data_IF_511501085095
#
_entry.id   IF_511501085095
#
_cell.length_a   1.000
_cell.length_b   1.000
_cell.length_c   1.000
_cell.angle_alpha   90.00
_cell.angle_beta   90.00
_cell.angle_gamma   90.00
#
_symmetry.space_group_name_H-M   'P 1'
#
loop_
_entity.id
_entity.type
_entity.pdbx_description
1 polymer ?
#
# COMPACT_ATOMS: atom_id res chain seq x y z
N UNK A 1 -10.35 -6.63 18.47
CA UNK A 1 -9.30 -7.36 17.65
C UNK A 1 -9.23 -9.20 17.51
N UNK A 2 -10.14 -9.36 18.46
CA UNK A 2 -10.14 -10.81 18.36
C UNK A 2 -11.17 -11.34 17.50
N UNK A 3 -11.94 -10.73 17.40
CA UNK A 3 -13.51 -10.98 16.34
C UNK A 3 -12.99 -11.26 15.11
N UNK A 4 -12.07 -10.43 14.35
CA UNK A 4 -11.47 -10.60 13.40
C UNK A 4 -10.62 -11.57 12.41
N UNK A 5 -10.55 -12.37 13.99
CA UNK A 5 -10.23 -13.94 13.81
C UNK A 5 -10.76 -15.30 13.12
N UNK A 6 -12.22 -14.09 13.08
CA UNK A 6 -13.11 -15.87 12.72
C UNK A 6 -13.38 -16.12 11.55
N UNK A 7 -13.50 -15.19 10.74
CA UNK A 7 -13.69 -15.13 9.54
C UNK A 7 -12.67 -15.47 8.47
N UNK A 8 -11.55 -15.66 8.78
CA UNK A 8 -10.06 -16.04 8.34
C UNK A 8 -10.87 -17.32 7.93
N UNK A 9 -10.65 -17.87 6.39
CA UNK A 9 -11.87 -18.91 5.59
C UNK A 9 -10.12 -19.95 6.01
N UNK A 10 -10.68 -21.05 6.43
CA UNK A 10 -9.81 -22.24 6.85
C UNK A 10 -8.59 -22.91 5.28
N UNK A 11 -8.93 -22.44 4.67
CA UNK A 11 -7.67 -22.59 3.04
C UNK A 11 -7.34 -21.90 3.75
N UNK A 12 -6.82 -20.43 4.09
CA UNK A 12 -5.66 -19.33 4.13
C UNK A 12 -5.18 -20.25 5.14
N UNK A 13 -5.38 -21.16 6.50
CA UNK A 13 -5.10 -21.38 7.49
C UNK A 13 -3.97 -22.75 6.97
N UNK A 14 -4.63 -22.70 6.08
CA UNK A 14 -3.53 -24.71 5.45
C UNK A 14 -3.10 -23.83 4.59
N UNK A 15 -2.97 -22.70 3.75
CA UNK A 15 -2.09 -22.71 2.92
C UNK A 15 -0.88 -21.98 3.87
N UNK A 16 -1.02 -21.59 4.77
CA UNK A 16 -0.06 -20.50 5.34
C UNK A 16 0.61 -21.86 6.08
N UNK A 17 -0.12 -22.49 7.16
CA UNK A 17 1.15 -23.15 7.69
C UNK A 17 1.59 -24.30 6.50
N UNK A 18 1.16 -24.71 5.24
CA UNK A 18 1.99 -25.57 4.17
C UNK A 18 2.99 -24.66 3.91
N UNK A 19 3.05 -23.29 3.45
CA UNK A 19 4.18 -22.57 3.62
C UNK A 19 4.97 -22.62 4.61
N UNK A 20 5.18 -22.54 5.96
CA UNK A 20 5.74 -22.83 6.82
C UNK A 20 5.84 -23.73 7.10
N UNK A 21 5.68 -24.61 6.80
CA UNK A 21 6.35 -26.22 7.07
C UNK A 21 7.45 -26.40 5.83
N UNK A 22 6.44 -26.27 4.53
CA UNK A 22 7.70 -26.21 3.66
C UNK A 22 9.02 -25.29 3.77
N UNK A 23 8.69 -24.33 4.45
CA UNK A 23 10.09 -23.27 4.62
C UNK A 23 10.60 -23.88 5.78
N UNK A 24 10.29 -24.72 6.87
CA UNK A 24 10.97 -25.34 7.88
C UNK A 24 11.73 -26.72 7.10
N UNK A 25 10.88 -27.19 6.48
CA UNK A 25 11.63 -28.50 5.69
C UNK A 25 13.03 -28.61 5.23
N UNK A 26 12.90 -27.54 4.52
CA UNK A 26 14.56 -27.38 3.68
C UNK A 26 15.65 -27.17 4.49
N UNK A 27 15.41 -26.23 5.58
CA UNK A 27 16.63 -26.18 6.23
C UNK A 27 17.20 -27.38 7.47
N UNK A 28 15.46 -27.84 7.78
CA UNK A 28 16.31 -29.11 8.72
C UNK A 28 16.14 -30.17 7.75
N UNK A 29 16.01 -30.51 6.21
CA UNK A 29 16.46 -31.67 5.35
C UNK A 29 17.88 -31.58 5.19
N UNK A 30 18.29 -30.00 4.73
CA UNK A 30 19.80 -29.46 4.78
C UNK A 30 20.81 -29.78 6.30
N UNK A 31 20.20 -28.90 7.18
CA UNK A 31 20.86 -29.59 8.51
C UNK A 31 20.77 -31.12 9.05
N UNK A 32 20.13 -32.12 8.43
CA UNK A 32 20.43 -33.37 8.65
C UNK A 32 21.18 -34.07 7.86
N UNK A 33 21.74 -33.57 6.43
CA UNK A 33 22.37 -33.95 5.63
C UNK A 33 23.59 -33.22 5.96
N UNK A 34 24.20 -31.98 6.01
CA UNK A 34 25.34 -31.55 6.56
C UNK A 34 25.62 -32.36 8.07
N UNK A 35 24.85 -32.52 8.84
CA UNK A 35 24.61 -33.07 10.13
C UNK A 35 25.88 -34.55 9.89
N UNK A 36 25.51 -35.54 8.83
CA UNK A 36 26.16 -36.74 8.88
C UNK A 36 27.75 -36.15 8.10
N UNK A 37 27.89 -35.60 7.39
CA UNK A 37 29.46 -34.80 6.23
C UNK A 37 29.60 -34.27 7.87
N UNK A 38 29.43 -33.51 8.59
CA UNK A 38 30.16 -32.45 9.51
C UNK A 38 30.57 -33.05 10.96
N UNK A 39 30.21 -34.11 11.54
CA UNK A 39 30.64 -34.88 12.40
C UNK A 39 32.03 -35.39 12.63
N UNK A 40 32.72 -35.08 11.07
CA UNK A 40 34.22 -35.04 10.86
C UNK A 40 34.95 -33.76 10.86
N UNK A 41 34.43 -32.56 10.87
CA UNK A 41 35.03 -31.51 10.84
C UNK A 41 34.63 -30.61 11.94
N UNK A 42 35.00 -30.63 13.22
CA UNK A 42 35.12 -29.72 14.19
C UNK A 42 34.81 -28.02 13.64
N UNK A 43 33.29 -27.73 13.54
CA UNK A 43 33.14 -26.97 13.05
C UNK A 43 32.71 -25.75 14.15
N UNK A 44 33.23 -24.86 14.61
CA UNK A 44 32.66 -23.44 15.49
C UNK A 44 31.17 -22.90 14.76
N UNK A 45 30.74 -22.89 16.47
CA UNK A 45 29.55 -22.51 16.50
C UNK A 45 29.26 -21.10 15.81
N UNK A 46 29.21 -21.00 14.61
CA UNK A 46 28.77 -19.66 14.26
C UNK A 46 26.94 -19.32 14.13
N UNK A 47 26.53 -19.08 15.35
CA UNK A 47 25.52 -18.34 15.14
C UNK A 47 24.65 -17.87 14.19
N UNK A 48 25.30 -17.40 13.11
CA UNK A 48 24.67 -16.60 12.31
C UNK A 48 25.58 -17.00 11.08
N UNK A 49 25.23 -17.87 10.04
CA UNK A 49 25.63 -18.24 8.76
C UNK A 49 25.35 -17.36 7.36
N UNK A 50 26.02 -17.12 6.57
CA UNK A 50 25.99 -16.35 5.66
C UNK A 50 24.60 -16.58 4.56
N UNK A 51 24.36 -17.37 4.99
CA UNK A 51 23.39 -18.40 3.65
C UNK A 51 22.03 -17.76 4.25
N UNK A 52 21.49 -17.59 5.85
CA UNK A 52 20.52 -17.28 6.26
C UNK A 52 20.74 -15.84 5.74
N UNK A 53 21.47 -14.89 6.11
CA UNK A 53 21.99 -13.59 6.22
C UNK A 53 21.07 -13.24 4.56
N UNK A 54 21.87 -14.23 3.09
CA UNK A 54 21.20 -14.11 1.98
C UNK A 54 19.56 -14.15 1.61
N UNK A 55 19.27 -15.01 2.32
CA UNK A 55 17.99 -15.41 2.29
C UNK A 55 16.82 -14.36 2.62
N UNK A 56 17.14 -13.74 3.60
CA UNK A 56 16.45 -12.40 4.43
C UNK A 56 16.85 -11.50 3.36
N UNK A 57 17.69 -11.00 3.05
CA UNK A 57 18.25 -9.83 2.49
C UNK A 57 17.57 -10.20 0.90
N UNK A 58 17.24 -11.53 0.24
CA UNK A 58 16.58 -11.32 -0.72
C UNK A 58 15.15 -11.46 -0.92
N UNK A 59 14.57 -11.77 -0.09
CA UNK A 59 12.85 -11.97 0.29
C UNK A 59 12.46 -10.11 0.67
N UNK A 60 13.58 -9.56 1.48
CA UNK A 60 13.71 -8.24 2.29
C UNK A 60 13.37 -7.37 0.80
N UNK A 61 14.87 -7.68 -0.28
CA UNK A 61 14.51 -7.08 -1.62
C UNK A 61 13.30 -7.00 -2.34
N UNK A 62 12.46 -8.25 -2.19
CA UNK A 62 11.36 -8.67 -3.34
C UNK A 62 10.77 -8.01 -2.27
N UNK A 63 10.55 -8.09 -1.33
CA UNK A 63 9.49 -7.26 -0.43
C UNK A 63 9.37 -5.40 -0.88
N UNK A 64 10.84 -5.10 -0.43
CA UNK A 64 10.53 -3.69 -0.62
C UNK A 64 10.42 -3.06 -2.33
N UNK A 65 10.90 -3.91 -3.20
CA UNK A 65 10.90 -3.91 -4.53
C UNK A 65 9.18 -3.59 -5.15
N UNK A 66 8.72 -4.45 -4.49
CA UNK A 66 6.84 -4.83 -4.75
C UNK A 66 6.65 -3.57 -3.94
N UNK A 67 6.85 -2.82 -2.70
CA UNK A 67 6.23 -1.82 -1.76
C UNK A 67 6.83 -0.18 -2.83
N UNK A 68 7.88 -0.33 -3.21
CA UNK A 68 8.64 1.09 -4.46
C UNK A 68 7.19 1.40 -5.06
N UNK A 69 7.00 -0.11 -5.98
CA UNK A 69 6.11 0.17 -7.05
C UNK A 69 5.20 0.30 -6.74
N UNK A 70 4.46 -0.22 -5.91
CA UNK A 70 2.73 -0.26 -4.96
C UNK A 70 2.51 1.28 -4.68
N UNK A 71 3.96 2.13 -4.07
CA UNK A 71 3.35 3.24 -3.33
C UNK A 71 3.69 4.53 -5.06
N UNK A 72 4.75 4.30 -5.84
CA UNK A 72 4.42 5.19 -7.04
C UNK A 72 3.51 5.34 -7.70
N UNK A 73 3.02 3.77 -7.89
CA UNK A 73 1.58 3.71 -8.46
C UNK A 73 0.37 4.33 -7.96
N UNK A 74 -0.03 4.42 -6.50
CA UNK A 74 -0.61 5.49 -5.85
C UNK A 74 -0.76 6.35 -6.12
N UNK A 75 0.89 6.81 -5.84
CA UNK A 75 0.94 8.51 -5.89
C UNK A 75 0.82 8.72 -7.36
N UNK A 76 1.22 8.13 -8.32
CA UNK A 76 0.90 8.28 -10.01
C UNK A 76 -0.61 8.55 -9.74
N UNK A 77 -1.54 7.14 -9.45
CA UNK A 77 -3.30 7.25 -9.62
C UNK A 77 -3.72 8.51 -8.61
N UNK A 78 -3.16 8.58 -7.69
CA UNK A 78 -3.70 10.26 -7.00
C UNK A 78 -3.55 11.18 -7.85
N UNK A 79 -1.83 11.62 -8.00
CA UNK A 79 -1.77 12.71 -8.76
C UNK A 79 -2.55 13.19 -10.00
N UNK A 80 -3.01 11.75 -10.99
CA UNK A 80 -3.46 12.00 -12.43
C UNK A 80 -4.86 12.12 -11.59
N UNK A 81 -5.58 11.66 -10.98
CA UNK A 81 -6.68 12.23 -10.27
C UNK A 81 -7.42 13.35 -10.07
N UNK A 82 -6.19 14.03 -9.12
CA UNK A 82 -6.25 15.68 -8.80
C UNK A 82 -5.89 16.10 -10.03
N UNK A 83 -5.22 15.81 -10.72
CA UNK A 83 -4.91 16.74 -12.23
C UNK A 83 -6.27 16.59 -13.27
N UNK A 84 -7.35 15.51 -13.22
CA UNK A 84 -8.11 15.34 -14.30
C UNK A 84 -9.13 16.70 -13.52
N UNK A 85 -9.49 16.31 -11.97
CA UNK A 85 -10.69 17.08 -11.65
C UNK A 85 -10.41 18.87 -11.76
N UNK A 86 -9.14 18.81 -11.25
CA UNK A 86 -8.40 20.34 -12.18
C UNK A 86 -9.03 20.83 -12.69
N UNK A 87 -8.72 20.17 -13.93
CA UNK A 87 -8.74 20.55 -15.71
C UNK A 87 -10.08 20.63 -16.05
N UNK A 88 -11.47 19.69 -14.77
CA UNK A 88 -13.06 19.55 -15.52
C UNK A 88 -13.28 20.99 -15.06
N UNK A 89 -12.83 21.65 -13.46
CA UNK A 89 -13.26 22.43 -12.91
C UNK A 89 -12.35 23.84 -13.54
N UNK A 90 -11.50 23.64 -14.76
CA UNK A 90 -10.88 24.55 -14.84
C UNK A 90 -11.73 25.01 -16.67
N UNK A 91 -11.88 23.56 -16.89
CA UNK A 91 -12.65 23.87 -18.43
C UNK A 91 -14.32 24.28 -18.34
N UNK A 92 -14.59 23.72 -16.92
CA UNK A 92 -16.29 24.31 -16.83
C UNK A 92 -15.99 25.87 -16.15
N UNK A 93 -15.27 26.13 -15.69
CA UNK A 93 -15.21 27.75 -15.18
C UNK A 93 -15.23 28.65 -17.05
N UNK A 94 -14.49 27.82 -17.72
CA UNK A 94 -14.31 28.63 -18.64
C UNK A 94 -15.54 28.50 -19.63
N UNK A 95 -16.22 27.59 -19.49
CA UNK A 95 -17.39 27.08 -20.35
C UNK A 95 -18.78 28.09 -19.91
N UNK A 96 -18.39 28.67 -18.31
CA UNK A 96 -19.30 29.71 -18.07
C UNK A 96 -19.53 31.13 -18.54
N UNK A 97 -18.13 31.21 -19.01
CA UNK A 97 -18.49 32.43 -19.70
C UNK A 97 -19.20 32.91 -21.12
N UNK A 98 -19.54 31.21 -21.78
CA UNK A 98 -20.32 31.52 -22.88
C UNK A 98 -21.78 31.02 -22.37
N UNK A 99 -22.17 31.27 -21.19
CA UNK A 99 -23.50 30.65 -20.35
C UNK A 99 -24.14 31.84 -19.96
N UNK A 100 -25.48 32.32 -20.66
CA UNK A 100 -26.08 33.26 -19.67
C UNK A 100 -26.60 32.89 -18.34
N UNK A 101 -26.41 33.84 -17.66
CA UNK A 101 -26.66 33.46 -15.87
C UNK A 101 -25.06 32.12 -15.37
N UNK A 102 -24.11 32.52 -15.89
CA UNK A 102 -22.84 31.64 -15.39
C UNK A 102 -22.18 32.09 -14.09
N UNK A 103 -22.51 33.15 -13.35
CA UNK A 103 -21.68 34.13 -12.05
C UNK A 103 -22.39 33.07 -11.30
N UNK A 104 -23.62 32.32 -10.71
CA UNK A 104 -23.85 31.42 -9.98
C UNK A 104 -22.54 29.84 -10.24
N UNK A 105 -22.95 29.27 -11.27
CA UNK A 105 -21.60 28.24 -11.66
C UNK A 105 -20.36 28.45 -11.03
N UNK A 106 -19.82 30.22 -11.66
CA UNK A 106 -18.74 30.42 -11.10
C UNK A 106 -18.55 30.24 -9.64
N UNK A 107 -19.04 30.70 -8.65
CA UNK A 107 -19.43 31.48 -7.19
C UNK A 107 -18.99 29.41 -6.42
N UNK A 108 -20.39 28.79 -7.09
CA UNK A 108 -20.24 27.35 -6.76
C UNK A 108 -18.93 26.24 -7.15
N UNK A 109 -18.16 26.67 -8.23
CA UNK A 109 -16.66 26.10 -8.72
C UNK A 109 -15.58 26.42 -7.60
N UNK A 110 -15.81 27.74 -7.00
CA UNK A 110 -14.91 28.93 -6.65
C UNK A 110 -15.31 28.23 -4.43
N UNK A 111 -16.27 27.94 -4.59
CA UNK A 111 -16.74 27.60 -3.04
C UNK A 111 -16.61 25.70 -3.16
N UNK A 112 -16.80 25.27 -4.07
CA UNK A 112 -15.91 23.77 -4.36
C UNK A 112 -14.31 23.87 -3.92
N UNK A 113 -13.65 24.28 -4.80
CA UNK A 113 -11.69 24.41 -4.55
C UNK A 113 -11.70 24.84 -3.28
N UNK A 114 -12.29 25.80 -2.99
CA UNK A 114 -11.86 26.55 -1.67
C UNK A 114 -11.98 25.53 -0.65
N UNK A 115 -13.38 24.39 -0.55
CA UNK A 115 -13.79 23.48 0.54
C UNK A 115 -12.70 22.78 0.67
N UNK A 116 -12.23 22.07 -0.99
CA UNK A 116 -11.03 21.00 -1.00
C UNK A 116 -9.94 21.08 -0.57
N UNK A 117 -9.50 22.75 -0.67
CA UNK A 117 -7.94 23.02 -0.36
C UNK A 117 -7.78 23.29 1.27
N UNK A 118 -8.72 23.74 1.94
CA UNK A 118 -9.05 24.12 3.18
C UNK A 118 -9.53 23.28 4.36
N UNK A 119 -10.23 22.05 3.51
CA UNK A 119 -11.12 21.35 4.56
C UNK A 119 -10.84 20.08 4.49
N UNK A 120 -10.68 19.29 2.50
CA UNK A 120 -11.36 18.32 2.45
C UNK A 120 -9.78 17.70 2.64
N UNK A 121 -8.55 18.34 2.01
CA UNK A 121 -7.01 17.62 2.00
C UNK A 121 -6.28 17.80 3.20
N UNK A 122 -6.49 18.75 3.99
CA UNK A 122 -6.22 18.72 5.93
C UNK A 122 -6.62 17.23 6.68
N UNK A 123 -8.17 17.08 6.13
CA UNK A 123 -8.95 16.31 6.92
C UNK A 123 -8.09 14.79 6.59
N UNK A 124 -8.00 14.72 5.18
CA UNK A 124 -7.65 13.15 4.33
C UNK A 124 -5.92 13.21 4.89
N UNK A 125 -5.25 14.35 5.19
CA UNK A 125 -3.96 13.93 6.03
C UNK A 125 -3.91 13.89 7.39
N UNK A 126 -4.97 14.00 8.43
CA UNK A 126 -4.85 13.96 9.53
C UNK A 126 -5.98 12.85 9.65
N UNK A 127 -6.69 12.25 9.36
CA UNK A 127 -7.67 11.12 9.91
C UNK A 127 -7.66 10.33 8.73
N UNK A 128 -7.40 10.54 7.59
CA UNK A 128 -7.68 9.19 5.96
C UNK A 128 -8.91 9.48 6.35
N UNK A 129 -10.00 10.68 5.80
CA UNK A 129 -11.47 10.31 5.80
C UNK A 129 -11.79 11.56 4.59
N UNK A 130 -12.49 11.70 4.25
CA UNK A 130 -13.20 12.78 3.73
C UNK A 130 -13.88 13.67 4.00
N UNK A 131 -13.90 15.03 3.45
CA UNK A 131 -15.04 16.28 4.34
C UNK A 131 -16.25 15.71 3.75
N UNK A 132 -17.30 15.97 4.51
CA UNK A 132 -18.67 15.67 4.73
C UNK A 132 -18.95 17.21 4.11
N UNK A 133 -18.09 18.17 4.28
CA UNK A 133 -18.60 19.57 4.02
C UNK A 133 -18.43 19.66 2.40
N UNK A 134 -17.12 18.87 1.95
CA UNK A 134 -16.87 18.99 0.48
C UNK A 134 -18.10 18.33 -0.64
N UNK A 135 -18.43 16.72 0.07
CA UNK A 135 -19.18 16.16 -0.48
C UNK A 135 -20.79 16.71 -0.42
N UNK A 136 -21.43 17.89 0.38
CA UNK A 136 -22.80 18.59 0.63
C UNK A 136 -22.42 19.51 -0.83
N UNK A 137 -21.80 19.94 -1.33
CA UNK A 137 -21.00 21.29 -2.37
C UNK A 137 -21.55 20.36 -4.07
N UNK A 138 -21.76 19.04 -3.69
CA UNK A 138 -22.03 18.05 -5.37
C UNK A 138 -23.27 17.45 -4.95
#
# INVERSE_FOLDING_TARGET
MLEDLKDFNPLYLSVFGAIFALSLAIPAALSRLRRRTLVRAGVTRRLFSPEIFSLFATVYAFFLGFSIATLWSNYNAAKSDVTLEAAACLNTYRLSYSLPGGDGLRASLDAYLTSVLDDEWPQMRATNTMSERTAALF
#
